data_IF_357135062827
#
_entry.id   IF_357135062827
#
_cell.length_a   1.000
_cell.length_b   1.000
_cell.length_c   1.000
_cell.angle_alpha   90.00
_cell.angle_beta   90.00
_cell.angle_gamma   90.00
#
_symmetry.space_group_name_H-M   'P 1'
#
loop_
_entity.id
_entity.type
_entity.pdbx_description
1 polymer ?
#
# COMPACT_ATOMS: atom_id res chain seq x y z
N UNK A 1 15.30 6.35 2.61
CA UNK A 1 14.63 5.81 2.09
C UNK A 1 13.16 6.85 2.46
N UNK A 2 12.87 7.54 4.04
CA UNK A 2 12.14 8.52 3.85
C UNK A 2 11.79 9.79 3.29
N UNK A 3 13.07 10.12 3.36
CA UNK A 3 12.99 11.76 2.37
C UNK A 3 12.64 11.79 1.08
N UNK A 4 12.93 10.18 0.20
CA UNK A 4 12.26 10.12 -1.42
C UNK A 4 10.49 10.50 -0.99
N UNK A 5 10.08 9.29 -0.22
CA UNK A 5 8.55 8.78 -0.17
C UNK A 5 7.81 10.16 -0.06
N UNK A 6 8.45 11.63 0.52
CA UNK A 6 7.84 12.53 0.73
C UNK A 6 7.20 13.02 -0.69
N UNK A 7 7.88 12.74 -1.55
CA UNK A 7 7.54 13.33 -2.94
C UNK A 7 6.27 12.74 -3.08
N UNK A 8 5.58 11.59 -3.11
CA UNK A 8 4.59 10.86 -3.17
C UNK A 8 3.45 11.41 -3.00
N UNK A 9 3.05 12.72 -2.23
CA UNK A 9 2.47 13.50 -1.76
C UNK A 9 1.84 13.53 -3.58
N UNK A 10 2.30 13.93 -4.59
CA UNK A 10 2.18 14.81 -5.75
C UNK A 10 1.30 13.05 -6.53
N UNK A 11 1.40 12.32 -5.94
CA UNK A 11 0.96 10.80 -6.97
C UNK A 11 -0.61 10.83 -6.26
N UNK A 12 -1.45 11.33 -5.03
CA UNK A 12 -2.47 11.52 -3.80
C UNK A 12 -3.71 11.44 -4.78
N UNK A 13 -3.46 12.17 -5.86
CA UNK A 13 -4.79 12.06 -6.66
C UNK A 13 -5.14 11.05 -7.72
N UNK A 14 -3.61 10.42 -8.19
CA UNK A 14 -3.70 9.31 -9.11
C UNK A 14 -4.21 7.92 -7.97
N UNK A 15 -3.79 7.92 -6.52
CA UNK A 15 -3.78 6.65 -6.13
C UNK A 15 -5.09 6.84 -5.55
N UNK A 16 -5.96 7.24 -5.33
CA UNK A 16 -6.97 7.94 -4.75
C UNK A 16 -8.07 7.01 -6.17
N UNK A 17 -8.01 7.19 -7.25
CA UNK A 17 -8.88 6.51 -7.95
C UNK A 17 -8.88 4.73 -8.17
N UNK A 18 -7.62 4.21 -7.33
CA UNK A 18 -7.89 2.90 -7.05
C UNK A 18 -8.13 2.19 -5.66
N UNK A 19 -8.45 3.17 -4.84
CA UNK A 19 -8.85 2.98 -3.25
C UNK A 19 -10.13 2.19 -3.15
N UNK A 20 -11.21 2.93 -3.57
CA UNK A 20 -12.97 2.26 -3.65
C UNK A 20 -12.58 0.97 -4.31
N UNK A 21 -11.99 0.65 -5.03
CA UNK A 21 -11.76 -1.17 -5.68
C UNK A 21 -11.03 -1.82 -4.67
N UNK A 22 -10.12 -1.44 -3.80
CA UNK A 22 -9.27 -2.26 -2.81
C UNK A 22 -10.40 -2.07 -2.02
N UNK A 23 -10.97 -1.31 -1.64
CA UNK A 23 -12.14 -1.39 -0.47
C UNK A 23 -13.28 -2.38 -0.97
N UNK A 24 -13.21 -2.46 -1.62
CA UNK A 24 -14.75 -2.99 -2.52
C UNK A 24 -14.57 -4.60 -2.47
N UNK A 25 -13.22 -4.73 -3.28
CA UNK A 25 -12.51 -5.81 -3.37
C UNK A 25 -12.49 -7.03 -2.24
N UNK A 26 -12.25 -6.33 -0.84
CA UNK A 26 -12.06 -6.79 0.51
C UNK A 26 -12.95 -6.99 1.41
N UNK A 27 -14.50 -6.98 1.01
CA UNK A 27 -15.80 -7.12 1.37
C UNK A 27 -15.94 -6.37 2.30
N UNK A 28 -15.36 -5.23 2.91
CA UNK A 28 -15.17 -4.51 4.38
C UNK A 28 -16.54 -4.08 4.37
N UNK A 29 -17.28 -4.15 5.44
CA UNK A 29 -18.05 -3.57 6.16
C UNK A 29 -18.33 -2.34 7.45
N UNK A 30 -19.07 -2.02 7.47
CA UNK A 30 -19.87 -1.17 8.47
C UNK A 30 -18.83 -1.28 10.10
N UNK A 31 -18.45 -1.01 10.92
CA UNK A 31 -18.45 -1.14 12.09
C UNK A 31 -16.69 -2.02 12.38
N UNK A 32 -16.68 -2.42 11.75
CA UNK A 32 -14.96 -3.14 11.36
C UNK A 32 -13.50 -2.66 11.58
N UNK A 33 -13.12 -2.99 12.66
CA UNK A 33 -11.71 -2.25 12.91
C UNK A 33 -10.60 -2.68 11.87
N UNK A 34 -10.15 -1.34 10.87
CA UNK A 34 -9.04 -1.57 10.26
C UNK A 34 -8.28 -0.43 10.05
N UNK A 35 -7.16 -1.97 9.43
CA UNK A 35 -5.55 -0.87 9.39
C UNK A 35 -5.36 -0.79 8.08
N UNK A 36 -4.80 0.72 7.53
CA UNK A 36 -4.09 0.51 6.53
C UNK A 36 -2.86 0.51 6.41
N UNK A 37 -2.07 -0.51 5.71
CA UNK A 37 -0.54 -0.02 5.89
C UNK A 37 0.29 0.28 4.88
N UNK A 38 1.09 0.97 4.94
CA UNK A 38 1.83 2.07 4.21
C UNK A 38 1.16 2.83 3.60
N UNK A 39 -0.15 3.52 4.61
CA UNK A 39 -1.06 4.40 4.20
C UNK A 39 -0.91 5.39 3.15
N UNK A 40 0.27 6.01 3.35
CA UNK A 40 0.85 7.03 2.04
C UNK A 40 -0.35 8.46 2.78
N UNK A 41 -0.86 9.31 2.13
CA UNK A 41 -1.86 9.76 2.24
C UNK A 41 -3.35 9.76 2.63
N UNK A 42 -3.38 8.63 3.21
CA UNK A 42 -4.59 8.04 3.73
C UNK A 42 -5.63 7.86 2.44
N UNK A 43 -5.76 7.84 1.01
CA UNK A 43 -6.31 7.49 0.20
C UNK A 43 -7.05 6.27 0.54
N UNK A 44 -6.56 5.03 1.11
CA UNK A 44 -7.43 3.90 0.94
C UNK A 44 -8.53 3.93 2.83
N UNK A 45 -7.60 4.50 3.84
CA UNK A 45 -7.99 4.37 4.97
C UNK A 45 -8.98 5.35 4.96
N UNK A 46 -8.93 6.99 4.54
CA UNK A 46 -10.00 7.49 4.54
C UNK A 46 -11.31 7.45 3.54
N UNK A 47 -11.05 6.26 2.23
CA UNK A 47 -12.15 5.72 1.35
C UNK A 47 -12.84 4.48 2.82
N UNK A 48 -12.27 3.86 3.15
CA UNK A 48 -12.78 3.01 4.23
C UNK A 48 -13.69 3.93 5.15
N UNK A 49 -12.71 4.87 5.97
CA UNK A 49 -14.08 5.36 7.23
C UNK A 49 -15.09 6.21 6.37
N UNK A 50 -15.22 6.70 5.05
CA UNK A 50 -16.39 7.09 4.71
C UNK A 50 -18.27 5.65 5.11
N UNK A 51 -17.24 4.76 4.82
CA UNK A 51 -18.35 3.35 4.83
C UNK A 51 -18.54 3.22 6.59
N UNK A 52 -18.07 3.93 7.48
CA UNK A 52 -18.46 3.68 8.81
C UNK A 52 -17.56 2.85 9.29
N UNK A 53 -16.48 2.65 8.92
CA UNK A 53 -15.29 1.38 9.92
C UNK A 53 -14.23 2.47 10.80
N UNK A 54 -14.30 1.68 11.74
CA UNK A 54 -12.58 2.33 12.47
C UNK A 54 -11.95 2.11 11.99
N UNK A 55 -11.17 3.92 11.75
CA UNK A 55 -10.16 3.12 10.49
C UNK A 55 -8.62 4.02 11.31
N UNK A 56 -7.35 2.69 11.27
CA UNK A 56 -6.21 3.52 11.23
C UNK A 56 -4.93 3.09 9.80
N UNK A 57 -4.02 4.17 9.88
CA UNK A 57 -3.41 4.11 8.90
C UNK A 57 -1.96 4.33 9.61
N UNK A 58 -0.94 3.13 8.73
CA UNK A 58 0.32 3.44 9.44
C UNK A 58 1.19 3.57 8.45
N UNK A 59 1.72 4.30 8.10
CA UNK A 59 3.50 5.04 7.04
C UNK A 59 4.69 5.28 7.80
N UNK A 60 5.74 5.15 6.92
CA UNK A 60 6.94 5.11 7.54
C UNK A 60 7.34 6.34 7.48
N UNK A 61 6.62 7.15 6.62
CA UNK A 61 7.02 8.98 6.19
C UNK A 61 6.08 9.77 6.67
N UNK A 62 6.72 10.79 7.73
CA UNK A 62 6.12 11.48 8.55
C UNK A 62 5.24 12.93 7.51
N UNK A 63 5.96 12.96 6.89
CA UNK A 63 5.39 14.11 5.79
C UNK A 63 3.94 13.33 5.07
N UNK A 64 3.97 11.90 4.89
CA UNK A 64 2.61 11.69 3.94
C UNK A 64 1.82 11.44 5.51
N UNK A 65 1.91 11.16 6.95
CA UNK A 65 1.24 10.85 7.60
C UNK A 65 0.34 12.38 8.04
N UNK A 66 1.39 13.45 8.12
CA UNK A 66 1.11 14.99 8.28
C UNK A 66 -0.29 15.24 6.79
N UNK A 67 -0.03 14.87 5.84
CA UNK A 67 -0.51 14.78 4.89
C UNK A 67 -1.90 14.35 5.05
N UNK A 68 -2.03 12.50 5.25
CA UNK A 68 -3.08 11.83 5.80
C UNK A 68 -4.02 12.49 7.10
N UNK A 69 -3.62 13.13 8.19
CA UNK A 69 -4.21 14.02 8.99
C UNK A 69 -5.19 14.92 8.24
N UNK A 70 -4.37 16.34 7.55
CA UNK A 70 -4.62 17.23 6.61
C UNK A 70 -6.08 16.45 6.26
N UNK A 71 -6.14 15.79 4.93
CA UNK A 71 -6.95 15.13 4.61
C UNK A 71 -8.43 14.51 5.13
N UNK A 72 -7.89 13.88 6.36
CA UNK A 72 -9.30 13.82 7.31
C UNK A 72 -9.64 15.07 7.94
N UNK A 73 -8.96 15.85 8.55
CA UNK A 73 -9.24 16.98 8.16
C UNK A 73 -10.60 17.70 7.69
N UNK A 74 -9.72 18.01 6.44
CA UNK A 74 -10.94 18.10 5.07
C UNK A 74 -11.92 17.50 4.59
N UNK A 75 -11.64 16.19 4.93
CA UNK A 75 -13.04 15.62 4.81
C UNK A 75 -14.30 15.51 5.77
N UNK A 76 -13.79 16.14 6.93
CA UNK A 76 -14.69 15.44 8.18
C UNK A 76 -14.81 14.14 8.58
N UNK A 77 -13.62 13.24 8.47
CA UNK A 77 -13.66 12.21 8.70
C UNK A 77 -12.88 11.78 9.80
N UNK A 78 -13.33 10.42 10.68
CA UNK A 78 -12.27 9.67 11.77
C UNK A 78 -11.47 8.82 11.77
N UNK A 79 -10.07 9.32 10.99
CA UNK A 79 -9.14 8.09 11.33
C UNK A 79 -8.10 8.40 11.59
N UNK A 80 -7.07 7.30 12.62
CA UNK A 80 -5.97 7.64 13.59
C UNK A 80 -4.87 7.58 12.22
N UNK A 81 -4.03 8.56 12.18
CA UNK A 81 -2.79 8.07 11.32
C UNK A 81 -1.27 8.21 12.46
N UNK A 82 -0.58 7.23 12.45
CA UNK A 82 0.88 7.07 13.30
C UNK A 82 2.21 6.70 12.11
N UNK A 83 3.10 7.41 12.17
CA UNK A 83 4.54 7.16 12.09
C UNK A 83 4.39 6.02 12.41
N UNK A 84 4.81 4.59 11.63
CA UNK A 84 5.52 3.46 11.89
C UNK A 84 6.07 2.49 10.75
N UNK A 85 6.84 1.62 10.78
CA UNK A 85 7.20 0.63 9.69
C UNK A 85 6.38 -0.80 9.74
N UNK A 86 5.95 -1.71 8.57
CA UNK A 86 5.16 -2.18 8.10
C UNK A 86 6.19 -3.52 8.66
N UNK A 87 7.54 -3.64 9.18
CA UNK A 87 8.31 -4.59 8.79
C UNK A 87 8.13 -4.95 10.82
N UNK A 88 7.41 -3.82 11.42
CA UNK A 88 7.03 -3.87 12.98
C UNK A 88 6.09 -2.82 13.59
N UNK A 89 4.84 -3.88 13.22
CA UNK A 89 3.49 -2.92 13.75
C UNK A 89 3.32 -2.84 15.67
N UNK A 90 2.96 -1.28 15.81
CA UNK A 90 2.84 -0.78 17.27
C UNK A 90 1.54 -1.72 17.28
N UNK A 91 0.95 -2.66 17.04
CA UNK A 91 -0.32 -3.20 17.47
C UNK A 91 -0.13 -4.56 18.00
N UNK A 92 -1.09 -4.60 18.77
CA UNK A 92 -1.37 -5.95 19.54
C UNK A 92 -1.61 -7.43 18.77
N UNK A 93 -1.28 -8.54 19.03
CA UNK A 93 -1.72 -9.53 18.16
C UNK A 93 -3.30 -9.42 17.99
N UNK A 94 -4.58 -9.81 17.03
CA UNK A 94 -5.16 -10.28 16.86
C UNK A 94 -6.13 -8.99 17.27
N UNK A 95 -5.50 -8.00 16.52
CA UNK A 95 -6.25 -6.59 16.84
C UNK A 95 -7.25 -6.07 15.78
N UNK A 96 -7.15 -6.35 14.29
CA UNK A 96 -8.26 -5.77 13.25
C UNK A 96 -8.86 -6.62 12.66
N UNK A 97 -10.00 -6.33 12.41
CA UNK A 97 -10.71 -7.44 11.28
C UNK A 97 -10.21 -7.39 10.10
N UNK A 98 -9.56 -6.16 9.36
CA UNK A 98 -8.97 -6.05 8.27
C UNK A 98 -7.84 -5.39 8.24
N UNK A 99 -6.95 -5.91 7.42
CA UNK A 99 -6.16 -4.95 6.36
C UNK A 99 -5.76 -5.12 5.31
N UNK A 100 -5.50 -3.98 5.04
CA UNK A 100 -5.60 -3.08 3.59
C UNK A 100 -4.20 -2.83 2.79
N UNK A 101 -3.67 -2.77 2.21
CA UNK A 101 -2.17 -2.40 1.67
C UNK A 101 -2.57 -2.01 -0.11
N UNK A 102 -2.39 -0.68 -0.51
CA UNK A 102 -2.51 -0.01 -1.84
C UNK A 102 -1.11 0.20 -2.09
N UNK A 103 -0.54 -0.95 -2.90
CA UNK A 103 0.97 -0.56 -2.96
C UNK A 103 2.04 -0.79 -2.58
N UNK A 104 1.98 -0.30 -1.04
CA UNK A 104 3.20 0.34 -0.16
C UNK A 104 3.67 -0.51 0.03
N UNK A 105 3.36 -1.67 0.66
CA UNK A 105 3.99 -3.11 1.02
C UNK A 105 5.00 -3.86 0.51
N UNK A 106 4.70 -3.45 -0.87
CA UNK A 106 5.44 -4.60 -1.74
C UNK A 106 6.92 -3.74 -1.70
N UNK A 107 7.28 -2.47 -0.89
CA UNK A 107 8.31 -1.67 -1.27
C UNK A 107 9.08 -1.91 0.19
N UNK A 108 8.48 -2.69 1.73
CA UNK A 108 9.60 -3.12 2.25
C UNK A 108 10.48 -4.18 2.15
N UNK A 109 11.70 -3.97 2.75
CA UNK A 109 12.53 -4.79 2.16
C UNK A 109 12.75 -6.41 2.71
N UNK A 110 11.78 -6.53 3.35
CA UNK A 110 11.43 -8.14 4.29
C UNK A 110 10.62 -9.05 4.21
N UNK A 111 9.95 -9.11 2.62
CA UNK A 111 8.48 -9.70 3.01
C UNK A 111 7.55 -10.12 3.89
N UNK A 112 8.80 -11.31 4.13
CA UNK A 112 8.38 -12.58 5.08
C UNK A 112 8.42 -11.82 6.85
N UNK A 113 8.94 -10.83 6.81
CA UNK A 113 9.05 -10.04 8.38
C UNK A 113 7.47 -9.59 8.15
N UNK A 114 7.38 -8.76 6.74
CA UNK A 114 6.02 -7.66 7.00
C UNK A 114 4.76 -9.11 7.01
N UNK A 115 4.68 -10.02 6.23
CA UNK A 115 3.66 -10.62 6.33
C UNK A 115 2.92 -11.69 7.31
N UNK A 116 4.66 -11.65 8.19
CA UNK A 116 4.27 -11.95 9.63
C UNK A 116 3.80 -11.32 10.67
N UNK A 117 4.18 -9.79 10.31
CA UNK A 117 3.68 -8.89 11.27
C UNK A 117 2.01 -8.50 10.91
N UNK A 118 1.87 -8.32 9.37
CA UNK A 118 -0.08 -8.26 9.33
C UNK A 118 -0.94 -9.90 9.47
N UNK A 119 -0.24 -11.05 9.50
CA UNK A 119 -0.91 -12.01 10.19
C UNK A 119 -0.96 -12.03 12.02
N UNK A 120 0.32 -11.59 12.65
CA UNK A 120 -0.02 -11.57 13.85
C UNK A 120 -1.01 -10.64 13.85
N UNK A 121 -1.09 -9.39 13.76
CA UNK A 121 -2.49 -7.98 13.99
C UNK A 121 -3.73 -8.44 13.03
N UNK A 122 -3.45 -9.36 12.61
CA UNK A 122 -4.90 -9.19 11.94
C UNK A 122 -5.67 -10.84 12.85
N UNK A 123 -6.76 -10.37 12.96
CA UNK A 123 -7.76 -11.10 14.16
C UNK A 123 -8.05 -12.25 13.30
N UNK A 124 -8.11 -13.87 13.88
CA UNK A 124 -8.19 -14.99 12.94
C UNK A 124 -9.62 -15.00 12.73
N UNK A 125 -9.55 -15.62 10.94
CA UNK A 125 -10.52 -14.97 9.90
C UNK A 125 -10.91 -13.66 9.19
N UNK A 126 -10.11 -12.89 9.83
CA UNK A 126 -9.60 -11.88 9.32
C UNK A 126 -9.19 -11.40 7.90
N UNK A 127 -9.11 -10.53 7.35
CA UNK A 127 -9.08 -10.72 5.98
C UNK A 127 -7.81 -9.11 5.49
N UNK A 128 -6.62 -10.25 5.02
CA UNK A 128 -5.62 -9.10 4.05
C UNK A 128 -6.07 -8.78 2.49
N UNK A 129 -6.19 -7.52 2.44
CA UNK A 129 -6.34 -7.06 0.58
C UNK A 129 -5.32 -6.27 0.56
N UNK A 130 -4.77 -6.61 -0.58
CA UNK A 130 -3.60 -6.04 -0.91
C UNK A 130 -4.06 -5.10 -2.74
N UNK A 131 -3.42 -4.47 -3.03
CA UNK A 131 -2.86 -4.37 -5.10
C UNK A 131 -1.80 -4.35 -5.08
N UNK A 132 -1.24 -5.05 -6.15
CA UNK A 132 0.22 -4.79 -7.09
C UNK A 132 0.44 -4.18 -8.23
N UNK A 133 1.34 -4.46 -8.54
CA UNK A 133 1.04 -4.32 -10.07
C UNK A 133 1.66 -5.23 -11.03
N UNK A 134 1.03 -5.71 -11.47
CA UNK A 134 1.35 -7.17 -12.29
C UNK A 134 3.06 -6.85 -12.96
N UNK A 135 3.74 -7.92 -13.14
CA UNK A 135 5.08 -7.77 -13.72
C UNK A 135 5.20 -7.63 -15.23
N UNK A 136 4.19 -8.10 -15.28
CA UNK A 136 3.93 -8.34 -16.97
C UNK A 136 3.44 -6.94 -17.85
N UNK A 137 2.70 -5.44 -16.67
CA UNK A 137 2.22 -4.59 -17.46
C UNK A 137 3.06 -3.43 -17.02
N UNK A 138 2.71 -2.18 -17.31
CA UNK A 138 3.57 -1.01 -17.50
C UNK A 138 4.16 -0.14 -16.28
N UNK A 139 3.49 -1.25 -15.34
CA UNK A 139 3.96 -0.21 -13.75
C UNK A 139 5.22 -1.66 -13.28
N UNK A 140 4.63 -2.98 -13.55
CA UNK A 140 6.08 -3.94 -13.93
C UNK A 140 7.13 -3.73 -14.22
N UNK A 141 6.63 -3.19 -16.06
CA UNK A 141 7.94 -2.82 -16.68
C UNK A 141 8.78 -1.94 -16.16
N UNK A 142 7.82 -0.75 -15.75
CA UNK A 142 8.35 0.12 -15.21
C UNK A 142 9.57 0.17 -14.23
N UNK A 143 9.33 -0.39 -13.15
CA UNK A 143 9.80 -0.77 -12.24
C UNK A 143 11.28 -1.80 -12.29
N UNK A 144 11.28 -2.53 -13.38
CA UNK A 144 12.32 -3.35 -13.27
C UNK A 144 12.87 -2.80 -14.33
N UNK A 145 12.87 -1.57 -15.21
CA UNK A 145 13.70 -0.67 -15.91
C UNK A 145 14.38 -0.16 -14.84
N UNK A 146 13.57 0.75 -14.05
CA UNK A 146 14.70 1.19 -12.78
C UNK A 146 15.44 0.54 -12.12
N UNK A 147 15.33 -0.66 -12.16
CA UNK A 147 15.89 -1.63 -11.86
C UNK A 147 17.42 -2.25 -12.02
N UNK A 148 16.98 -1.85 -13.32
CA UNK A 148 18.03 -2.11 -14.35
C UNK A 148 19.04 -1.03 -14.65
N UNK A 149 19.25 0.08 -13.83
CA UNK A 149 19.55 1.34 -13.76
C UNK A 149 20.31 1.63 -12.28
N UNK A 150 19.66 0.91 -11.30
CA UNK A 150 19.67 1.24 -10.38
C UNK A 150 21.08 0.26 -9.62
N UNK A 151 21.39 0.42 -8.46
CA UNK A 151 23.03 -0.48 -8.14
C UNK A 151 22.18 -2.09 -7.19
N UNK A 152 22.59 -2.78 -7.73
CA UNK A 152 21.94 -4.43 -7.31
C UNK A 152 21.58 -3.90 -5.73
N UNK A 153 19.88 -4.78 -5.10
CA UNK A 153 19.43 -4.98 -4.04
C UNK A 153 20.84 -5.66 -3.25
N UNK A 154 20.98 -5.59 -2.17
CA UNK A 154 21.46 -6.35 -1.29
C UNK A 154 20.58 -7.38 -1.10
N UNK A 155 21.31 -8.96 -0.96
CA UNK A 155 20.17 -10.33 -0.79
C UNK A 155 19.46 -10.09 0.01
N UNK A 156 19.46 -9.70 1.15
CA UNK A 156 17.91 -9.46 2.11
C UNK A 156 17.13 -8.14 2.01
N UNK A 157 17.48 -7.37 0.60
CA UNK A 157 16.32 -6.60 0.24
C UNK A 157 15.59 -7.67 -1.04
N UNK A 158 14.70 -7.84 -1.00
CA UNK A 158 13.61 -8.21 -1.70
C UNK A 158 12.77 -7.13 -2.81
N UNK A 159 13.27 -7.59 -4.05
CA UNK A 159 12.51 -6.48 -5.36
C UNK A 159 10.63 -6.70 -5.07
N UNK A 160 10.49 -5.38 -5.58
CA UNK A 160 8.95 -4.86 -5.21
C UNK A 160 8.26 -5.88 -6.41
N UNK A 161 8.96 -5.58 -7.65
CA UNK A 161 8.35 -6.42 -8.67
C UNK A 161 7.66 -7.68 -8.56
N UNK A 162 8.27 -7.98 -7.39
CA UNK A 162 8.07 -9.60 -7.09
C UNK A 162 6.42 -9.82 -6.72
N UNK A 163 6.05 -9.16 -5.85
CA UNK A 163 4.57 -8.50 -5.61
C UNK A 163 3.60 -8.62 -6.78
N UNK A 164 4.55 -8.67 -8.19
CA UNK A 164 3.42 -8.70 -8.90
C UNK A 164 3.13 -10.23 -9.49
N UNK A 165 4.09 -11.04 -8.91
CA UNK A 165 3.92 -12.48 -9.65
C UNK A 165 2.85 -13.24 -8.32
N UNK A 166 1.67 -13.69 -9.51
CA UNK A 166 0.94 -14.93 -8.22
C UNK A 166 1.75 -15.61 -7.28
N UNK A 167 2.77 -16.81 -7.72
CA UNK A 167 3.37 -17.79 -7.34
C UNK A 167 3.68 -17.69 -6.48
N UNK A 168 4.64 -16.24 -6.67
CA UNK A 168 5.59 -15.44 -5.49
C UNK A 168 4.45 -15.06 -4.32
N UNK A 169 3.61 -14.76 -4.32
CA UNK A 169 2.44 -14.19 -3.47
C UNK A 169 1.84 -15.65 -2.87
N UNK A 170 1.25 -16.47 -3.53
CA UNK A 170 0.88 -17.57 -2.67
C UNK A 170 2.12 -18.01 -1.77
N UNK A 171 3.27 -18.20 -2.78
CA UNK A 171 4.21 -18.93 -1.80
C UNK A 171 4.98 -17.78 -0.59
N UNK A 172 4.61 -16.63 -0.12
CA UNK A 172 4.79 -15.87 0.66
C UNK A 172 3.68 -15.91 1.86
N UNK A 173 2.43 -16.31 1.46
CA UNK A 173 1.37 -16.11 1.87
C UNK A 173 0.63 -17.47 2.63
N UNK A 174 0.76 -18.70 1.77
CA UNK A 174 0.40 -19.71 2.52
C UNK A 174 0.69 -20.36 3.88
N UNK A 175 1.48 -20.07 4.60
CA UNK A 175 1.65 -20.20 5.51
C UNK A 175 0.95 -20.08 6.84
N UNK A 176 0.49 -18.63 6.70
CA UNK A 176 -0.36 -17.76 7.10
C UNK A 176 -1.78 -17.56 6.33
N UNK A 177 -2.34 -17.75 5.76
CA UNK A 177 -3.83 -17.66 5.42
C UNK A 177 -4.08 -19.17 4.85
N UNK A 178 -5.24 -19.12 5.08
CA UNK A 178 -5.91 -20.56 4.33
C UNK A 178 -6.40 -20.30 2.99
N UNK A 179 -6.60 -19.10 2.52
CA UNK A 179 -7.62 -19.04 1.41
C UNK A 179 -6.86 -17.98 0.71
N UNK A 180 -6.57 -17.83 -0.61
CA UNK A 180 -6.14 -16.48 -1.18
C UNK A 180 -6.51 -16.70 -2.73
N UNK A 181 -7.09 -15.19 -2.88
CA UNK A 181 -8.01 -15.00 -3.99
C UNK A 181 -7.37 -13.86 -4.51
N UNK A 182 -7.28 -13.79 -5.79
CA UNK A 182 -6.68 -12.69 -6.76
C UNK A 182 -8.02 -12.17 -7.67
N UNK A 183 -7.78 -10.52 -7.89
CA UNK A 183 -8.72 -10.56 -8.39
C UNK A 183 -7.57 -9.20 -9.45
N UNK A 184 -8.14 -8.86 -10.56
CA UNK A 184 -7.41 -7.81 -11.47
C UNK A 184 -8.39 -6.82 -11.79
N UNK A 185 -7.87 -6.02 -11.98
CA UNK A 185 -8.45 -4.27 -11.99
C UNK A 185 -7.68 -3.40 -13.10
N UNK A 186 -8.16 -2.24 -13.57
CA UNK A 186 -7.61 -1.44 -14.30
C UNK A 186 -7.48 -0.24 -13.47
N UNK A 187 -6.14 0.77 -12.75
CA UNK A 187 -6.48 1.98 -12.69
C UNK A 187 -6.03 2.83 -13.67
N UNK A 188 -6.61 4.07 -13.84
CA UNK A 188 -6.72 5.21 -14.97
C UNK A 188 -5.90 6.27 -14.57
N UNK A 189 -4.87 6.55 -15.09
CA UNK A 189 -4.01 7.26 -14.71
C UNK A 189 -4.35 8.83 -15.24
N UNK A 190 -4.69 9.56 -15.02
CA UNK A 190 -5.10 11.12 -15.58
C UNK A 190 -4.40 11.56 -15.65
N UNK A 191 -3.54 12.12 -16.91
CA UNK A 191 -2.50 12.60 -17.64
C UNK A 191 -2.72 13.56 -18.81
N UNK A 192 -2.48 14.64 -19.30
CA UNK A 192 -2.45 15.16 -20.13
C UNK A 192 -2.18 14.69 -21.39
N UNK A 193 -0.61 14.11 -21.19
CA UNK A 193 0.08 13.55 -22.48
C UNK A 193 1.25 12.30 -22.03
N UNK A 194 1.72 11.59 -22.87
CA UNK A 194 2.83 10.55 -21.93
C UNK A 194 3.96 11.28 -21.74
N UNK A 195 4.21 12.69 -22.13
CA UNK A 195 5.55 13.57 -21.67
C UNK A 195 4.85 14.10 -20.71
N UNK A 196 3.76 14.48 -20.15
CA UNK A 196 3.43 15.16 -18.98
C UNK A 196 3.70 14.04 -17.53
N UNK A 197 2.99 12.83 -18.15
CA UNK A 197 3.24 11.49 -16.84
C UNK A 197 4.75 11.36 -16.59
N UNK A 198 5.55 11.49 -17.71
CA UNK A 198 7.30 11.07 -17.56
C UNK A 198 7.04 12.44 -16.66
N UNK A 199 7.40 13.86 -16.80
CA UNK A 199 7.70 14.55 -16.19
C UNK A 199 7.11 14.74 -14.69
N UNK A 200 5.76 13.92 -14.50
CA UNK A 200 5.20 13.97 -12.91
C UNK A 200 6.44 12.81 -12.58
N UNK A 201 7.00 11.60 -12.75
CA UNK A 201 7.57 10.83 -12.35
C UNK A 201 9.05 11.17 -12.27
N UNK A 202 9.54 11.70 -13.38
CA UNK A 202 11.21 12.44 -12.69
C UNK A 202 10.88 13.56 -11.51
N UNK A 203 10.13 14.27 -11.21
CA UNK A 203 9.62 14.86 -10.42
C UNK A 203 9.47 14.51 -8.65
N UNK A 204 9.01 13.64 -9.10
CA UNK A 204 8.41 13.31 -7.52
C UNK A 204 8.37 11.61 -7.23
N UNK A 205 9.01 10.67 -8.62
CA UNK A 205 8.99 8.96 -7.98
C UNK A 205 9.98 8.87 -6.55
N UNK A 206 10.45 10.06 -5.90
CA UNK A 206 11.20 9.43 -4.64
C UNK A 206 12.30 8.90 -4.75
N UNK A 207 12.35 7.57 -3.98
CA UNK A 207 13.11 6.44 -3.83
C UNK A 207 13.39 5.63 -5.77
N UNK A 208 12.76 5.84 -6.40
CA UNK A 208 12.39 5.47 -7.79
C UNK A 208 13.28 6.17 -8.59
N UNK A 209 13.74 7.30 -8.16
CA UNK A 209 14.20 8.58 -9.28
C UNK A 209 15.76 8.43 -9.31
#
# INVERSE_FOLDING_TARGET
AKVGWASFISFEALTSTAAPKLVQFSGTREGMRLLDVACGTGVVALTASRQGMEVEGIDLTPELINRANENSKIMGLKAKFVEGDAEFLPYKENDFDIILSQYGHMFAPRPSVVVKELARVLKPGGILAFSTWPKELFMGKFFKLIESFSQPLSPEVASPVLWGDMAVIESRLKDHFDQIEFGRDTMLAPTMSPAHILKLFEKNAGPLA
#
